data_IF_464096407084
#
_entry.id   IF_464096407084
#
_cell.length_a   1.000
_cell.length_b   1.000
_cell.length_c   1.000
_cell.angle_alpha   90.00
_cell.angle_beta   90.00
_cell.angle_gamma   90.00
#
_symmetry.space_group_name_H-M   'P 1'
#
loop_
_entity.id
_entity.type
_entity.pdbx_description
1 polymer ?
#
# COMPACT_ATOMS: atom_id res chain seq x y z
N UNK A 1 4.86 -14.41 16.90
CA UNK A 1 3.79 -14.24 18.28
C UNK A 1 2.88 -15.30 18.41
N UNK A 2 2.04 -16.24 17.83
CA UNK A 2 1.82 -17.23 18.13
C UNK A 2 0.69 -17.40 18.49
N UNK A 3 -0.52 -18.15 18.14
CA UNK A 3 -1.88 -18.02 18.36
C UNK A 3 -2.65 -17.14 19.40
N UNK A 4 -2.25 -17.25 20.58
CA UNK A 4 -2.28 -16.68 21.68
C UNK A 4 -1.46 -15.00 22.14
N UNK A 5 -0.84 -14.43 20.56
CA UNK A 5 -0.29 -12.99 21.09
C UNK A 5 -0.94 -12.26 21.66
N UNK A 6 -2.28 -12.37 21.47
CA UNK A 6 -3.33 -10.99 21.98
C UNK A 6 -3.14 -11.12 23.18
N UNK A 7 -2.12 -12.12 23.97
CA UNK A 7 -1.98 -12.17 25.74
C UNK A 7 -0.96 -11.54 26.04
N UNK A 8 0.30 -11.28 24.98
CA UNK A 8 1.54 -10.40 25.21
C UNK A 8 1.08 -8.97 25.37
N UNK A 9 1.69 -8.52 26.74
CA UNK A 9 1.36 -7.25 27.76
C UNK A 9 0.64 -5.90 26.10
N UNK A 10 1.76 -5.89 25.21
CA UNK A 10 1.68 -5.10 24.53
C UNK A 10 0.16 -4.90 23.49
N UNK A 11 -0.23 -6.45 23.19
CA UNK A 11 -1.44 -6.28 21.88
C UNK A 11 -2.53 -6.64 22.92
N UNK A 12 -2.74 -6.93 24.41
CA UNK A 12 -3.37 -6.93 25.28
C UNK A 12 -4.70 -5.63 25.18
N UNK A 13 -6.11 -6.04 25.49
CA UNK A 13 -6.81 -4.62 25.59
C UNK A 13 -6.60 -4.47 26.77
N UNK A 14 -6.55 -3.50 27.02
CA UNK A 14 -6.26 -2.31 28.61
C UNK A 14 -7.85 -2.15 29.22
N UNK A 15 -8.47 -1.43 28.47
CA UNK A 15 -9.71 -1.08 28.51
C UNK A 15 -11.56 -1.88 28.80
N UNK A 16 -10.97 -2.77 28.28
CA UNK A 16 -12.39 -3.97 28.48
C UNK A 16 -11.65 -5.53 28.73
N UNK A 17 -12.24 -5.86 29.29
CA UNK A 17 -12.19 -7.82 29.51
C UNK A 17 -12.26 -8.55 28.04
N UNK A 18 -11.33 -9.34 28.17
CA UNK A 18 -12.14 -10.27 26.90
C UNK A 18 -12.60 -11.50 27.28
N UNK A 19 -14.14 -11.20 26.27
CA UNK A 19 -15.08 -12.04 26.77
C UNK A 19 -15.84 -13.01 25.74
N UNK A 20 -14.58 -13.70 25.56
CA UNK A 20 -15.04 -14.64 24.33
C UNK A 20 -15.39 -16.10 24.42
N UNK A 21 -15.46 -16.97 23.42
CA UNK A 21 -15.73 -18.31 23.77
C UNK A 21 -14.06 -19.03 23.26
N UNK A 22 -13.46 -18.48 23.24
CA UNK A 22 -11.76 -18.77 22.05
C UNK A 22 -10.88 -19.48 24.15
N UNK A 23 -10.50 -21.08 23.50
CA UNK A 23 -9.70 -22.13 24.61
C UNK A 23 -8.33 -21.99 23.72
N UNK A 24 -7.84 -22.53 24.57
CA UNK A 24 -6.18 -23.27 24.66
C UNK A 24 -5.39 -22.72 23.74
N UNK A 25 -4.83 -23.45 22.30
CA UNK A 25 -3.75 -22.90 21.83
C UNK A 25 -2.39 -22.83 22.47
N UNK A 26 -1.31 -23.30 21.58
CA UNK A 26 0.15 -23.31 22.11
C UNK A 26 0.34 -21.48 23.14
N UNK A 27 0.97 -21.69 23.71
CA UNK A 27 1.26 -20.72 24.77
C UNK A 27 0.23 -20.09 25.43
N UNK A 28 -1.00 -20.73 26.06
CA UNK A 28 -2.11 -20.22 26.73
C UNK A 28 -1.58 -20.09 28.34
N UNK A 29 -1.54 -18.95 28.41
CA UNK A 29 -0.45 -17.96 29.80
C UNK A 29 -1.53 -17.51 30.45
N UNK A 30 -3.20 -17.06 30.13
CA UNK A 30 -4.24 -16.77 30.72
C UNK A 30 -4.52 -17.76 31.19
N UNK A 31 -6.32 -17.67 32.34
CA UNK A 31 -6.91 -18.04 32.75
C UNK A 31 -7.73 -19.30 31.50
N UNK A 32 -7.57 -19.22 30.34
CA UNK A 32 -8.05 -20.41 29.46
C UNK A 32 -9.29 -20.11 29.00
N UNK A 33 -10.23 -19.37 29.67
CA UNK A 33 -11.53 -19.29 30.74
C UNK A 33 -12.46 -20.30 30.99
N UNK A 34 -11.45 -20.66 32.28
CA UNK A 34 -11.57 -21.39 33.08
C UNK A 34 -12.40 -22.43 33.18
N UNK A 35 -13.34 -22.78 33.78
CA UNK A 35 -14.30 -23.92 33.65
C UNK A 35 -15.85 -23.15 33.57
N UNK A 36 -15.67 -22.05 32.73
CA UNK A 36 -17.20 -21.59 31.96
C UNK A 36 -17.15 -22.09 30.87
N UNK A 37 -18.18 -21.52 30.52
CA UNK A 37 -18.83 -22.72 29.18
C UNK A 37 -18.25 -21.82 27.68
N UNK A 38 -17.86 -22.45 26.96
CA UNK A 38 -17.30 -22.72 25.96
C UNK A 38 -17.66 -22.54 24.64
N UNK A 39 -18.85 -22.48 24.91
CA UNK A 39 -19.80 -22.16 23.12
C UNK A 39 -21.32 -21.61 23.73
N UNK A 40 -21.79 -20.80 22.36
CA UNK A 40 -23.03 -19.59 22.35
C UNK A 40 -24.14 -20.75 21.78
N UNK A 41 -25.16 -20.38 21.69
CA UNK A 41 -25.79 -20.08 22.95
C UNK A 41 -25.51 -21.42 24.00
N UNK A 42 -25.71 -20.49 25.81
CA UNK A 42 -25.69 -21.50 26.47
C UNK A 42 -26.19 -21.01 27.33
N UNK A 43 -27.08 -21.56 28.59
CA UNK A 43 -27.65 -21.60 29.74
C UNK A 43 -26.71 -20.72 31.25
N UNK A 44 -25.71 -20.75 31.19
CA UNK A 44 -24.52 -21.12 32.08
C UNK A 44 -23.67 -19.71 32.35
N UNK A 45 -24.73 -18.60 31.60
CA UNK A 45 -24.35 -16.88 32.32
C UNK A 45 -22.54 -16.47 31.26
N UNK A 46 -22.25 -17.90 29.80
CA UNK A 46 -21.34 -16.89 29.55
C UNK A 46 -21.21 -15.78 28.94
N UNK A 47 -20.67 -15.36 27.79
CA UNK A 47 -20.48 -14.14 27.37
C UNK A 47 -21.83 -14.14 25.92
N UNK A 48 -22.46 -13.11 25.53
CA UNK A 48 -23.92 -12.90 24.90
C UNK A 48 -23.16 -11.53 23.89
N UNK A 49 -23.99 -11.89 22.01
CA UNK A 49 -23.41 -10.91 21.45
C UNK A 49 -24.24 -9.75 22.17
N UNK A 50 -23.61 -8.35 21.66
CA UNK A 50 -24.09 -7.37 21.94
C UNK A 50 -24.64 -6.47 20.46
N UNK A 51 -25.97 -6.70 20.41
CA UNK A 51 -26.95 -6.25 18.80
C UNK A 51 -26.69 -4.88 18.65
N UNK A 52 -25.91 -4.04 19.83
CA UNK A 52 -25.80 -2.44 19.24
C UNK A 52 -24.27 -2.29 18.83
N UNK A 53 -23.26 -3.33 18.32
CA UNK A 53 -21.93 -3.21 17.90
C UNK A 53 -21.96 -3.46 16.61
N UNK A 54 -23.36 -4.14 15.38
CA UNK A 54 -23.37 -4.37 14.52
C UNK A 54 -22.61 -3.55 13.61
N UNK A 55 -22.19 -3.76 12.35
CA UNK A 55 -21.84 -2.76 11.55
C UNK A 55 -23.03 -1.98 10.99
N UNK A 56 -23.09 -1.05 10.52
CA UNK A 56 -24.29 -0.43 9.89
C UNK A 56 -24.66 -1.08 8.28
N UNK A 57 -25.96 -1.84 7.85
CA UNK A 57 -25.99 -2.24 6.68
C UNK A 57 -25.74 -0.80 5.66
N UNK A 58 -25.32 -1.56 4.21
CA UNK A 58 -24.31 -0.87 3.30
C UNK A 58 -25.36 -1.43 1.92
N UNK A 59 -25.62 -0.97 0.31
CA UNK A 59 -25.83 -1.62 -0.83
C UNK A 59 -24.58 -2.26 -1.34
N UNK A 60 -24.98 -3.21 -2.42
CA UNK A 60 -23.76 -3.86 -2.70
C UNK A 60 -24.35 -3.79 -4.53
N UNK A 61 -23.65 -3.46 -5.54
CA UNK A 61 -24.41 -3.08 -7.19
C UNK A 61 -23.33 -4.03 -7.73
N UNK A 62 -23.72 -5.15 -8.84
CA UNK A 62 -23.24 -5.52 -9.91
C UNK A 62 -22.50 -7.14 -9.39
N UNK A 63 -21.72 -7.86 -10.36
CA UNK A 63 -21.56 -9.06 -10.17
C UNK A 63 -20.75 -9.15 -9.45
N UNK A 64 -20.53 -10.35 -8.65
CA UNK A 64 -19.72 -10.43 -7.88
C UNK A 64 -18.01 -11.39 -8.47
N UNK A 65 -17.08 -10.92 -9.25
CA UNK A 65 -16.04 -11.13 -9.85
C UNK A 65 -14.14 -10.35 -9.51
N UNK A 66 -13.42 -10.94 -10.75
CA UNK A 66 -12.72 -9.91 -10.28
C UNK A 66 -12.41 -8.88 -11.48
N UNK A 67 -12.48 -7.96 -11.02
CA UNK A 67 -12.54 -6.75 -11.84
C UNK A 67 -11.28 -6.01 -12.12
N UNK A 68 -11.08 -5.70 -13.24
CA UNK A 68 -10.00 -4.33 -13.62
C UNK A 68 -10.46 -3.47 -12.50
N UNK A 69 -9.34 -2.41 -12.32
CA UNK A 69 -9.25 -1.26 -11.42
C UNK A 69 -9.86 -0.52 -13.12
N UNK A 70 -10.69 0.06 -13.05
CA UNK A 70 -11.35 1.14 -14.29
C UNK A 70 -11.33 2.85 -13.78
N UNK A 71 -10.77 2.93 -12.75
CA UNK A 71 -11.04 4.13 -12.25
C UNK A 71 -10.66 5.53 -12.56
N UNK A 72 -10.97 6.25 -13.42
CA UNK A 72 -10.45 7.45 -14.02
C UNK A 72 -8.69 8.29 -13.33
N UNK A 73 -8.52 7.66 -12.09
CA UNK A 73 -7.48 8.44 -11.92
C UNK A 73 -6.11 8.10 -12.68
N UNK A 74 -5.75 9.32 -12.89
CA UNK A 74 -4.59 9.81 -13.06
C UNK A 74 -3.80 9.81 -12.21
N UNK A 75 -2.47 8.46 -12.11
CA UNK A 75 -2.00 7.70 -10.84
C UNK A 75 -0.80 9.28 -10.86
N UNK A 76 -0.76 10.06 -11.89
CA UNK A 76 0.23 11.08 -11.96
C UNK A 76 -0.13 12.43 -10.92
N UNK A 77 -1.46 12.50 -11.06
CA UNK A 77 -2.13 13.76 -10.37
C UNK A 77 -1.34 14.03 -8.70
N UNK A 78 -2.42 13.33 -8.07
CA UNK A 78 -1.76 13.56 -6.46
C UNK A 78 0.03 13.29 -6.27
N UNK A 79 0.58 12.59 -7.31
CA UNK A 79 1.75 12.26 -6.96
C UNK A 79 2.77 14.03 -7.59
N UNK A 80 2.21 14.68 -8.58
CA UNK A 80 2.13 15.70 -9.25
C UNK A 80 2.06 16.90 -8.45
N UNK A 81 0.65 16.90 -7.38
CA UNK A 81 0.40 18.00 -6.32
C UNK A 81 1.34 18.48 -5.45
N UNK A 82 1.63 16.90 -5.01
CA UNK A 82 3.18 16.88 -3.96
C UNK A 82 3.89 17.59 -4.00
N UNK A 83 4.50 17.25 -5.36
CA UNK A 83 5.79 17.69 -5.39
C UNK A 83 5.76 19.34 -6.12
N UNK A 84 4.78 19.77 -6.59
CA UNK A 84 4.59 20.88 -7.15
C UNK A 84 4.04 22.02 -6.42
N UNK A 85 2.80 22.00 -5.41
CA UNK A 85 2.33 22.16 -4.33
C UNK A 85 2.67 22.27 -2.99
N UNK A 86 3.14 21.09 -2.63
CA UNK A 86 3.27 20.85 -1.65
C UNK A 86 5.02 21.27 -0.71
N UNK A 87 5.54 20.29 -1.70
CA UNK A 87 7.01 20.48 -1.36
C UNK A 87 7.90 21.94 -1.79
N UNK A 88 8.82 22.02 -1.06
CA UNK A 88 9.75 23.45 -1.27
C UNK A 88 10.94 22.92 -2.15
N UNK A 89 11.54 23.75 -2.46
CA UNK A 89 12.84 23.59 -2.98
C UNK A 89 13.82 22.51 -2.60
N UNK A 90 14.14 22.58 -1.16
CA UNK A 90 15.04 21.84 -0.68
C UNK A 90 14.38 20.54 -0.66
N UNK A 91 13.28 20.26 -0.46
CA UNK A 91 12.66 19.18 0.02
C UNK A 91 12.51 18.16 -1.84
N UNK A 92 12.80 19.47 -3.03
CA UNK A 92 12.08 18.61 -4.14
C UNK A 92 13.59 18.35 -4.90
N UNK A 93 14.92 18.83 -3.88
CA UNK A 93 16.17 18.75 -4.30
C UNK A 93 16.66 17.18 -3.25
N UNK A 94 16.09 17.16 -2.25
CA UNK A 94 15.84 16.13 -1.28
C UNK A 94 15.65 14.65 -2.02
N UNK A 95 14.08 15.15 -2.31
CA UNK A 95 13.94 13.60 -3.23
C UNK A 95 14.47 13.65 -4.32
N UNK A 96 14.59 14.23 -5.60
CA UNK A 96 15.66 14.12 -6.82
C UNK A 96 17.16 13.11 -6.21
N UNK A 97 18.11 13.80 -5.31
CA UNK A 97 18.94 13.40 -4.73
C UNK A 97 18.86 11.74 -4.70
N UNK A 98 17.79 11.21 -3.31
CA UNK A 98 17.40 10.32 -3.19
C UNK A 98 17.20 9.36 -4.48
N UNK A 99 16.44 10.17 -5.28
CA UNK A 99 16.09 8.59 -6.59
C UNK A 99 16.99 8.58 -7.27
N UNK A 100 18.11 9.45 -7.68
CA UNK A 100 19.00 9.17 -8.66
C UNK A 100 20.34 8.13 -7.78
N UNK A 101 20.65 8.88 -7.09
CA UNK A 101 21.37 7.41 -6.14
C UNK A 101 20.45 6.02 -5.92
N UNK A 102 19.85 6.16 -5.89
CA UNK A 102 19.11 4.67 -5.34
C UNK A 102 18.26 4.13 -7.58
N UNK A 103 17.51 4.81 -7.89
CA UNK A 103 17.81 4.47 -9.10
C UNK A 103 18.84 4.27 -10.31
N UNK A 104 19.99 5.41 -10.06
CA UNK A 104 20.93 5.16 -10.52
C UNK A 104 21.86 3.66 -10.98
N UNK A 105 21.54 2.69 -9.70
CA UNK A 105 21.96 1.03 -9.73
C UNK A 105 20.88 0.48 -10.74
N UNK A 106 19.88 0.92 -11.22
CA UNK A 106 19.49 -0.23 -11.54
C UNK A 106 19.69 -0.18 -12.91
N UNK A 107 18.97 -1.03 -14.06
CA UNK A 107 19.65 -1.34 -15.68
C UNK A 107 19.05 0.10 -16.26
N UNK A 108 19.52 0.61 -17.41
CA UNK A 108 19.45 1.94 -18.07
C UNK A 108 17.66 2.00 -18.43
N UNK A 109 16.92 0.27 -19.17
CA UNK A 109 15.82 0.19 -19.51
C UNK A 109 14.68 1.12 -18.19
N UNK A 110 14.89 0.28 -16.86
CA UNK A 110 14.00 0.51 -16.41
C UNK A 110 14.06 2.27 -15.21
N UNK A 111 15.34 2.57 -15.33
CA UNK A 111 15.33 4.06 -15.50
C UNK A 111 14.23 5.09 -16.37
N UNK A 112 14.92 4.45 -17.54
CA UNK A 112 14.01 5.25 -18.74
C UNK A 112 12.47 5.41 -18.23
N UNK A 113 12.26 3.94 -17.76
CA UNK A 113 10.88 3.32 -17.42
C UNK A 113 10.33 4.46 -16.58
N UNK A 114 10.67 4.45 -15.62
CA UNK A 114 10.47 4.90 -13.71
C UNK A 114 10.85 6.63 -14.46
N UNK A 115 11.79 7.38 -14.86
CA UNK A 115 11.95 8.77 -15.37
C UNK A 115 10.77 9.22 -16.09
N UNK A 116 10.31 8.10 -16.95
CA UNK A 116 9.21 8.52 -17.83
C UNK A 116 8.01 8.70 -16.83
N UNK A 117 7.69 8.21 -15.50
CA UNK A 117 6.25 8.35 -14.63
C UNK A 117 7.08 9.16 -13.95
N UNK A 118 7.51 9.42 -13.42
CA UNK A 118 7.84 10.80 -12.55
C UNK A 118 7.87 12.41 -13.62
N UNK A 119 8.09 12.03 -14.75
CA UNK A 119 7.82 12.74 -15.76
C UNK A 119 6.00 13.31 -16.41
N UNK A 120 5.08 11.80 -16.31
CA UNK A 120 4.19 12.56 -15.99
C UNK A 120 3.33 13.13 -15.14
N UNK A 121 4.25 12.67 -13.70
CA UNK A 121 3.37 13.37 -12.24
C UNK A 121 4.20 15.08 -12.90
N UNK A 122 5.03 15.21 -12.79
CA UNK A 122 5.97 16.48 -13.24
C UNK A 122 6.20 16.77 -14.20
N UNK A 123 6.63 17.71 -15.29
CA UNK A 123 7.77 17.82 -16.30
C UNK A 123 9.05 18.18 -15.86
N UNK A 124 9.25 18.87 -14.61
CA UNK A 124 10.10 19.31 -14.04
C UNK A 124 10.63 18.26 -13.50
N UNK A 125 9.71 17.32 -12.47
CA UNK A 125 10.47 16.07 -11.73
C UNK A 125 11.22 15.24 -12.54
N UNK A 126 10.32 14.72 -13.96
CA UNK A 126 10.85 13.84 -14.73
C UNK A 126 12.27 14.44 -15.53
N UNK A 127 12.66 15.91 -15.76
CA UNK A 127 13.50 16.27 -15.98
C UNK A 127 15.06 16.18 -15.35
N UNK A 128 14.30 16.84 -13.83
CA UNK A 128 15.74 16.77 -13.13
C UNK A 128 16.22 15.44 -12.82
N UNK A 129 15.00 14.51 -12.14
CA UNK A 129 15.92 13.10 -12.28
C UNK A 129 16.34 12.32 -13.63
N UNK A 130 15.73 12.83 -15.28
CA UNK A 130 16.62 12.44 -15.93
C UNK A 130 18.12 12.74 -16.33
N UNK A 131 18.02 14.36 -15.44
CA UNK A 131 19.61 14.86 -15.80
C UNK A 131 20.67 13.94 -14.85
N UNK A 132 19.72 13.74 -13.59
CA UNK A 132 20.71 13.15 -12.56
C UNK A 132 21.40 12.12 -12.48
N UNK A 133 20.25 11.25 -13.57
CA UNK A 133 20.79 9.77 -14.42
C UNK A 133 21.55 10.15 -15.72
N UNK A 134 22.17 11.00 -16.11
CA UNK A 134 22.64 11.28 -17.50
C UNK A 134 21.33 10.12 -18.66
N UNK A 135 20.22 10.66 -18.50
CA UNK A 135 19.04 10.03 -19.33
C UNK A 135 18.78 11.08 -20.80
N UNK A 136 18.70 10.08 -21.43
CA UNK A 136 18.22 11.43 -23.06
C UNK A 136 16.44 11.77 -22.80
N UNK A 137 16.56 13.03 -22.49
CA UNK A 137 14.91 13.56 -21.72
C UNK A 137 14.48 13.38 -23.18
N UNK A 138 14.29 13.68 -24.30
CA UNK A 138 13.21 13.48 -25.76
C UNK A 138 12.94 11.87 -25.55
N UNK A 139 13.82 10.33 -25.47
CA UNK A 139 13.39 9.31 -24.86
C UNK A 139 12.79 9.11 -23.72
N UNK A 140 12.85 10.04 -22.63
CA UNK A 140 11.72 10.15 -21.39
C UNK A 140 10.31 10.52 -22.43
N UNK A 141 10.42 11.81 -22.33
CA UNK A 141 9.14 12.37 -22.88
C UNK A 141 8.46 11.30 -23.96
N UNK A 142 8.95 10.60 -25.02
CA UNK A 142 8.07 9.94 -25.70
C UNK A 142 7.72 8.94 -25.08
N UNK A 143 8.77 8.33 -23.76
CA UNK A 143 7.80 7.17 -22.73
C UNK A 143 6.65 7.48 -21.82
N UNK A 144 6.92 8.85 -21.79
CA UNK A 144 5.75 9.64 -21.13
C UNK A 144 4.13 9.41 -21.72
N UNK A 145 4.62 9.81 -22.53
CA UNK A 145 3.29 9.81 -23.88
C UNK A 145 2.53 8.39 -24.47
N UNK A 146 3.30 7.23 -24.14
CA UNK A 146 2.95 5.78 -24.05
C UNK A 146 1.79 5.79 -23.19
N UNK A 147 0.74 4.57 -23.57
CA UNK A 147 0.26 3.83 -22.87
C UNK A 147 0.93 3.36 -21.88
N UNK A 148 0.33 2.47 -20.77
CA UNK A 148 1.09 1.58 -19.90
C UNK A 148 1.75 0.34 -20.56
N UNK A 149 1.52 -0.19 -21.03
CA UNK A 149 1.10 -1.66 -21.92
C UNK A 149 2.34 -1.20 -23.18
N UNK A 150 2.00 -0.08 -24.11
CA UNK A 150 3.17 0.49 -24.86
C UNK A 150 4.83 0.55 -24.28
N UNK A 151 4.65 1.27 -23.37
CA UNK A 151 5.87 1.92 -22.22
C UNK A 151 6.38 0.57 -21.52
N UNK A 152 5.84 -0.38 -21.50
CA UNK A 152 6.09 -1.90 -20.81
C UNK A 152 6.70 -2.69 -22.14
N UNK A 153 6.30 -2.51 -23.43
CA UNK A 153 7.17 -3.56 -24.50
C UNK A 153 8.16 -2.69 -24.84
N UNK A 154 8.18 -1.08 -24.95
CA UNK A 154 9.39 0.01 -25.15
C UNK A 154 10.81 -0.16 -24.14
N UNK A 155 9.98 -1.31 -23.28
CA UNK A 155 11.33 -0.71 -22.03
C UNK A 155 11.98 -2.50 -21.88
N UNK A 156 11.47 -3.35 -22.15
CA UNK A 156 11.85 -4.40 -22.58
C UNK A 156 13.28 -4.95 -22.52
N UNK A 157 13.67 -6.17 -22.10
CA UNK A 157 14.92 -6.38 -22.09
C UNK A 157 15.58 -6.55 -23.29
N UNK A 158 16.98 -5.93 -23.03
CA UNK A 158 17.53 -5.43 -24.30
C UNK A 158 17.29 -4.07 -25.18
N UNK A 159 16.15 -3.41 -24.46
CA UNK A 159 16.60 -1.97 -25.05
C UNK A 159 17.17 -1.19 -23.90
N UNK A 160 17.81 0.54 -24.42
CA UNK A 160 18.47 0.80 -23.74
C UNK A 160 19.79 0.52 -23.15
N UNK A 161 20.21 -0.40 -23.83
CA UNK A 161 21.47 -1.13 -23.45
C UNK A 161 23.13 -0.31 -24.04
#
# INVERSE_FOLDING_TARGET
LGPNYHLIPVNSPKGAKELSYQRDGFMRVDAGGGGGPNYWPNSFGGPAPDPGAGEPPFEITGPAGRHPYTFPNDDFVQPGDLYRKVMTEMDREHLIGNIVDHLGNAVKRIQMRQTALFFKADPDYGRRVAAGLGLDITAVERLAAMSPAERAQATEPGTFS
#
